data_IF_555203329853
#
_entry.id   IF_555203329853
#
_cell.length_a   1.000
_cell.length_b   1.000
_cell.length_c   1.000
_cell.angle_alpha   90.00
_cell.angle_beta   90.00
_cell.angle_gamma   90.00
#
_symmetry.space_group_name_H-M   'P 1'
#
loop_
_entity.id
_entity.type
_entity.pdbx_description
1 polymer ?
#
# COMPACT_ATOMS: atom_id res chain seq x y z
N UNK A 1 47.82 14.37 36.45
CA UNK A 1 46.68 15.67 36.84
C UNK A 1 45.59 15.42 37.27
N UNK A 2 45.29 15.95 38.21
CA UNK A 2 43.83 15.19 38.46
C UNK A 2 42.65 14.50 37.88
N UNK A 3 42.17 13.86 37.45
CA UNK A 3 41.35 12.64 36.81
C UNK A 3 39.83 13.96 36.80
N UNK A 4 39.95 14.57 38.09
CA UNK A 4 38.91 15.50 37.39
C UNK A 4 38.83 15.99 36.30
N UNK A 5 39.91 17.22 36.97
CA UNK A 5 40.23 17.89 35.09
C UNK A 5 40.41 17.72 34.05
N UNK A 6 40.65 16.30 33.84
CA UNK A 6 40.95 15.25 32.44
C UNK A 6 39.24 15.41 32.19
N UNK A 7 38.50 14.75 33.14
CA UNK A 7 36.86 13.95 32.54
C UNK A 7 36.70 15.23 31.81
N UNK A 8 36.16 16.26 32.71
CA UNK A 8 36.00 17.89 32.31
C UNK A 8 36.66 18.09 31.04
N UNK A 9 37.35 18.51 30.68
CA UNK A 9 38.31 18.71 29.69
C UNK A 9 37.99 17.93 28.18
N UNK A 10 38.07 16.53 28.56
CA UNK A 10 37.22 15.50 27.36
C UNK A 10 35.68 15.83 27.58
N UNK A 11 34.60 15.85 28.57
CA UNK A 11 33.67 16.19 27.92
C UNK A 11 33.19 17.98 27.32
N UNK A 12 34.36 18.94 27.83
CA UNK A 12 34.54 19.68 27.23
C UNK A 12 34.50 19.67 25.10
N UNK A 13 35.36 19.13 25.21
CA UNK A 13 36.23 18.58 24.04
C UNK A 13 34.94 17.75 23.26
N UNK A 14 34.11 17.29 24.23
CA UNK A 14 33.01 16.62 22.75
C UNK A 14 31.82 17.59 23.02
N UNK A 15 31.54 18.35 23.80
CA UNK A 15 30.41 19.63 24.16
C UNK A 15 30.96 20.24 22.44
N UNK A 16 32.20 20.43 22.26
CA UNK A 16 33.05 21.58 20.89
C UNK A 16 32.41 20.47 19.23
N UNK A 17 32.57 19.41 19.65
CA UNK A 17 32.13 18.46 18.43
C UNK A 17 33.56 18.01 18.14
N UNK A 18 34.77 18.09 19.05
CA UNK A 18 36.34 18.27 18.40
C UNK A 18 36.54 16.25 19.41
N UNK A 19 35.99 15.76 19.45
CA UNK A 19 35.84 13.95 19.90
C UNK A 19 35.20 13.17 18.37
N UNK A 20 36.41 12.15 17.97
CA UNK A 20 35.84 11.13 17.54
C UNK A 20 35.36 10.50 17.30
N UNK A 21 34.51 9.22 17.21
CA UNK A 21 33.74 8.57 18.08
C UNK A 21 34.69 7.26 18.67
N UNK A 22 35.50 7.16 17.79
CA UNK A 22 36.72 6.00 18.06
C UNK A 22 37.78 6.25 19.36
N UNK A 23 38.02 7.84 19.07
CA UNK A 23 38.64 8.52 20.61
C UNK A 23 37.83 8.48 21.96
N UNK A 24 36.34 8.90 21.87
CA UNK A 24 35.61 8.45 22.68
C UNK A 24 35.33 7.29 23.24
N UNK A 25 35.44 6.21 22.89
CA UNK A 25 35.29 5.01 22.64
C UNK A 25 36.45 4.34 23.32
N UNK A 26 37.56 4.66 23.11
CA UNK A 26 39.01 4.44 23.68
C UNK A 26 39.36 5.18 25.21
N UNK A 27 38.85 6.25 25.16
CA UNK A 27 38.94 7.02 26.49
C UNK A 27 37.65 6.81 27.45
N UNK A 28 36.83 6.26 26.95
CA UNK A 28 35.54 5.87 27.67
C UNK A 28 35.91 4.82 28.60
N UNK A 29 36.22 3.76 27.87
CA UNK A 29 36.73 2.36 28.58
C UNK A 29 37.55 2.46 28.67
N UNK A 30 38.63 3.02 29.13
CA UNK A 30 39.99 3.09 29.88
C UNK A 30 39.69 3.53 30.96
N UNK A 31 38.49 4.69 31.27
CA UNK A 31 38.36 5.42 32.85
C UNK A 31 37.06 4.86 32.83
N UNK A 32 36.37 3.56 32.68
CA UNK A 32 34.79 3.46 32.83
C UNK A 32 35.17 3.29 34.27
N UNK A 33 35.70 2.70 35.01
CA UNK A 33 35.76 2.49 36.47
C UNK A 33 35.95 4.21 37.35
N UNK A 34 36.78 4.69 36.77
CA UNK A 34 36.94 5.98 37.26
C UNK A 34 35.79 6.90 38.03
N UNK A 35 35.52 6.63 36.27
CA UNK A 35 33.97 7.10 35.98
C UNK A 35 32.72 6.93 37.13
N UNK A 36 32.45 5.51 37.29
CA UNK A 36 31.52 5.30 38.00
C UNK A 36 31.70 5.84 39.30
N UNK A 37 33.22 5.70 39.86
CA UNK A 37 33.55 6.24 40.95
C UNK A 37 33.29 7.80 41.56
N UNK A 38 32.71 8.39 40.53
CA UNK A 38 32.81 10.05 40.38
C UNK A 38 31.43 10.32 39.72
N UNK A 39 30.78 9.49 39.14
CA UNK A 39 29.79 10.09 38.48
C UNK A 39 28.39 9.24 39.05
N UNK A 40 27.58 10.04 39.27
CA UNK A 40 26.38 9.26 39.86
C UNK A 40 25.41 8.23 38.93
N UNK A 41 24.77 7.09 39.19
CA UNK A 41 24.59 5.95 37.96
C UNK A 41 23.96 7.11 36.77
N UNK A 42 23.27 8.03 37.37
CA UNK A 42 22.39 8.31 36.13
C UNK A 42 22.98 9.24 35.27
N UNK A 43 24.18 9.84 35.87
CA UNK A 43 24.99 10.65 35.15
C UNK A 43 25.86 9.99 34.16
N UNK A 44 26.41 8.78 34.64
CA UNK A 44 27.35 7.66 34.23
C UNK A 44 26.68 7.41 32.28
N UNK A 45 25.36 6.70 33.18
CA UNK A 45 24.68 6.35 32.05
C UNK A 45 24.09 6.82 31.16
N UNK A 46 23.68 8.15 31.42
CA UNK A 46 23.03 9.21 30.37
C UNK A 46 24.51 9.64 29.32
N UNK A 47 25.70 10.20 29.89
CA UNK A 47 27.17 10.43 29.30
C UNK A 47 27.48 9.00 28.82
N UNK A 48 27.51 7.71 28.87
CA UNK A 48 27.90 6.69 28.71
C UNK A 48 27.90 6.52 26.99
N UNK A 49 28.76 6.12 26.18
CA UNK A 49 27.95 5.75 25.11
C UNK A 49 27.40 4.19 24.40
N UNK A 50 26.69 5.23 23.52
CA UNK A 50 26.16 3.42 23.11
C UNK A 50 27.17 2.82 22.16
N UNK A 51 26.71 1.58 22.44
CA UNK A 51 27.39 0.72 21.28
C UNK A 51 26.51 0.21 19.91
N UNK A 52 27.09 0.64 18.96
CA UNK A 52 28.86 0.84 18.54
C UNK A 52 28.89 1.91 19.02
N UNK A 53 29.67 2.58 19.32
CA UNK A 53 30.27 4.01 19.57
C UNK A 53 30.04 4.96 17.96
N UNK A 54 29.17 5.42 17.66
CA UNK A 54 29.08 6.40 16.13
C UNK A 54 28.46 7.62 16.57
N UNK A 55 28.55 8.50 15.51
CA UNK A 55 27.95 9.96 16.10
C UNK A 55 26.59 9.93 16.78
N UNK A 56 25.42 9.08 16.36
CA UNK A 56 24.04 8.80 16.57
C UNK A 56 24.87 8.61 18.39
N UNK A 57 25.24 7.96 18.62
CA UNK A 57 25.74 7.61 20.32
C UNK A 57 26.32 9.15 20.58
N UNK A 58 27.56 9.51 19.83
CA UNK A 58 27.63 10.96 20.30
C UNK A 58 26.75 11.80 20.81
N UNK A 59 25.87 12.32 19.47
CA UNK A 59 24.92 13.15 20.00
C UNK A 59 24.59 13.05 21.81
N UNK A 60 24.06 11.64 22.07
CA UNK A 60 23.06 11.23 22.86
C UNK A 60 24.48 11.50 24.54
N UNK A 61 25.34 11.49 23.88
CA UNK A 61 26.45 11.32 24.78
C UNK A 61 26.97 13.15 25.18
N UNK A 62 26.48 14.00 24.16
CA UNK A 62 26.99 15.66 24.17
C UNK A 62 25.95 16.12 24.87
N UNK A 63 24.71 15.63 24.82
CA UNK A 63 23.59 15.87 25.71
C UNK A 63 23.74 15.55 27.21
N UNK A 64 24.30 14.45 27.50
CA UNK A 64 24.55 14.13 28.28
C UNK A 64 25.43 15.21 29.14
N UNK A 65 26.51 15.27 28.60
CA UNK A 65 27.52 16.20 29.14
C UNK A 65 27.01 17.66 29.05
N UNK A 66 26.29 18.26 28.77
CA UNK A 66 25.16 19.74 28.69
C UNK A 66 24.67 19.55 29.84
N UNK A 67 23.54 18.25 30.00
CA UNK A 67 22.95 18.37 31.52
C UNK A 67 23.89 18.07 32.34
N UNK A 68 25.01 17.14 32.49
CA UNK A 68 25.89 17.43 33.54
C UNK A 68 26.25 18.82 34.03
N UNK A 69 27.22 19.59 33.05
CA UNK A 69 27.45 20.62 33.09
C UNK A 69 26.55 21.51 33.55
N UNK A 70 24.82 21.47 33.20
CA UNK A 70 23.76 22.64 33.67
C UNK A 70 23.47 21.94 35.15
N UNK A 71 24.06 20.82 35.25
CA UNK A 71 23.41 20.58 37.09
C UNK A 71 24.43 20.72 37.94
N UNK A 72 25.76 20.66 37.48
CA UNK A 72 26.82 21.33 38.17
C UNK A 72 26.71 23.09 38.68
N UNK A 73 25.72 23.74 37.88
CA UNK A 73 25.57 25.14 38.09
C UNK A 73 26.96 25.71 37.15
N UNK A 74 27.38 25.21 35.78
CA UNK A 74 28.05 25.42 34.92
C UNK A 74 27.88 25.22 33.93
N UNK A 75 26.30 25.91 33.33
CA UNK A 75 25.99 25.74 31.66
C UNK A 75 27.04 26.18 30.88
N UNK A 76 27.13 24.62 30.09
CA UNK A 76 28.10 25.13 28.49
C UNK A 76 27.32 25.54 27.60
N UNK A 77 27.23 25.81 26.15
CA UNK A 77 26.19 26.04 25.44
C UNK A 77 26.75 24.87 24.53
N UNK A 78 25.74 24.61 23.78
CA UNK A 78 26.44 23.78 22.85
C UNK A 78 26.80 24.13 21.39
N UNK A 79 28.59 24.08 21.32
CA UNK A 79 28.88 24.79 20.53
C UNK A 79 29.04 24.23 18.54
N UNK A 80 28.31 23.33 18.79
CA UNK A 80 29.07 22.58 17.73
C UNK A 80 27.59 21.52 16.96
N UNK A 81 27.36 21.53 15.82
CA UNK A 81 25.63 20.25 15.83
C UNK A 81 26.76 19.29 14.66
N UNK A 82 28.22 19.48 14.81
CA UNK A 82 29.04 18.49 14.02
C UNK A 82 28.16 17.17 14.51
N UNK A 83 28.23 16.64 15.37
CA UNK A 83 28.02 15.39 15.39
C UNK A 83 25.89 14.65 14.95
N UNK A 84 25.43 15.43 15.47
CA UNK A 84 24.02 15.49 14.67
C UNK A 84 24.20 15.69 13.15
N UNK A 85 25.27 16.38 12.43
CA UNK A 85 24.96 16.71 11.18
C UNK A 85 25.79 15.35 10.39
N UNK A 86 26.75 14.73 11.17
CA UNK A 86 27.56 13.74 10.85
C UNK A 86 26.40 12.31 11.16
N UNK A 87 25.65 12.12 12.41
CA UNK A 87 24.84 11.56 12.48
C UNK A 87 23.77 11.48 11.21
N UNK A 88 23.27 12.27 11.05
CA UNK A 88 22.38 12.42 9.63
C UNK A 88 23.02 12.37 8.46
N UNK A 89 24.19 12.44 8.15
CA UNK A 89 25.17 12.03 6.80
C UNK A 89 25.13 10.45 7.26
N UNK A 90 25.36 9.67 7.97
CA UNK A 90 25.96 8.63 8.15
C UNK A 90 24.18 7.42 8.25
N UNK A 91 23.86 7.81 8.61
CA UNK A 91 22.22 7.42 8.82
C UNK A 91 21.71 7.59 6.94
N UNK A 92 21.92 8.47 6.03
CA UNK A 92 21.53 8.73 4.97
C UNK A 92 22.37 7.43 4.26
N UNK A 93 23.66 7.84 4.53
CA UNK A 93 24.75 6.65 3.40
C UNK A 93 24.38 5.13 3.67
N UNK A 94 23.84 4.77 4.85
CA UNK A 94 23.21 3.60 5.36
C UNK A 94 22.31 3.35 4.84
N UNK A 95 21.39 4.56 4.88
CA UNK A 95 19.82 3.96 4.18
C UNK A 95 19.91 3.96 2.42
N UNK A 96 20.71 4.41 1.68
CA UNK A 96 21.61 4.53 0.83
C UNK A 96 21.73 3.41 0.14
N UNK A 97 22.84 2.84 1.07
CA UNK A 97 23.48 1.94 0.63
C UNK A 97 22.57 0.34 0.87
N UNK A 98 21.40 0.21 1.63
CA UNK A 98 20.74 -0.60 2.26
C UNK A 98 19.32 -1.07 1.39
N UNK A 99 19.07 1.00 0.34
CA UNK A 99 18.23 0.33 -0.64
C UNK A 99 19.16 -0.14 -1.79
N UNK A 100 20.09 0.18 -2.22
CA UNK A 100 20.84 -0.19 -3.43
C UNK A 100 21.15 -1.73 -3.05
N UNK A 101 21.39 -2.71 -1.84
CA UNK A 101 21.78 -3.71 -1.70
C UNK A 101 20.26 -4.58 -2.11
N UNK A 102 19.13 -3.69 -1.23
CA UNK A 102 17.83 -4.25 -1.55
C UNK A 102 17.59 -4.61 -3.18
N UNK A 103 18.08 -3.55 -4.11
CA UNK A 103 17.63 -3.59 -5.93
C UNK A 103 18.61 -4.00 -6.21
N UNK A 104 19.69 -4.38 -5.86
CA UNK A 104 20.76 -5.39 -6.52
C UNK A 104 20.47 -6.58 -6.41
N UNK A 105 19.93 -7.13 -5.11
CA UNK A 105 19.32 -8.36 -5.00
C UNK A 105 18.38 -9.34 -5.87
N UNK A 106 17.18 -7.57 -5.93
CA UNK A 106 15.46 -8.50 -6.97
C UNK A 106 16.18 -7.66 -8.21
N UNK A 107 17.20 -7.11 -8.78
CA UNK A 107 17.48 -6.65 -10.29
C UNK A 107 17.56 -8.11 -10.83
N UNK A 108 18.10 -9.38 -10.82
CA UNK A 108 18.00 -10.36 -11.46
C UNK A 108 16.11 -10.51 -11.96
N UNK A 109 15.42 -10.88 -10.63
CA UNK A 109 14.49 -11.20 -11.16
C UNK A 109 13.51 -10.10 -11.92
N UNK A 110 13.70 -8.59 -11.83
CA UNK A 110 13.08 -7.75 -12.45
C UNK A 110 13.76 -7.67 -13.96
N UNK A 111 14.83 -8.10 -14.34
CA UNK A 111 15.92 -7.71 -15.76
C UNK A 111 14.58 -9.61 -16.04
N UNK A 112 14.66 -10.30 -15.51
CA UNK A 112 13.87 -11.94 -16.04
C UNK A 112 12.45 -11.23 -16.57
N UNK A 113 11.71 -10.49 -16.04
CA UNK A 113 10.58 -10.07 -15.64
C UNK A 113 10.37 -8.99 -16.98
N UNK A 114 11.23 -8.40 -16.83
CA UNK A 114 11.27 -7.37 -18.33
C UNK A 114 11.86 -8.08 -19.84
N UNK A 115 12.43 -9.13 -19.65
CA UNK A 115 13.00 -9.41 -20.65
C UNK A 115 11.71 -10.94 -21.15
N UNK A 116 10.60 -11.17 -20.28
CA UNK A 116 9.26 -11.46 -20.42
C UNK A 116 8.99 -10.54 -21.12
N UNK A 117 8.45 -9.12 -20.55
CA UNK A 117 7.97 -8.54 -21.19
C UNK A 117 8.17 -8.23 -22.34
N UNK A 118 9.43 -7.75 -22.73
CA UNK A 118 10.03 -7.54 -24.37
C UNK A 118 9.83 -8.30 -25.41
N UNK A 119 9.41 -9.98 -24.74
CA UNK A 119 8.98 -10.50 -25.87
C UNK A 119 7.32 -10.92 -26.19
N UNK A 120 7.07 -10.32 -25.51
CA UNK A 120 5.33 -9.81 -25.04
C UNK A 120 4.36 -8.56 -25.30
N UNK A 121 5.30 -7.36 -26.10
CA UNK A 121 5.48 -6.05 -26.20
C UNK A 121 3.65 -5.55 -26.02
N UNK A 122 3.44 -4.91 -25.39
CA UNK A 122 2.01 -4.44 -25.16
C UNK A 122 1.95 -2.73 -25.41
N UNK A 123 1.12 -2.64 -26.58
CA UNK A 123 0.93 -0.77 -27.01
C UNK A 123 0.96 -0.05 -25.68
N UNK A 124 1.98 0.82 -25.45
CA UNK A 124 1.84 2.11 -24.77
C UNK A 124 0.45 2.40 -24.99
N UNK A 125 0.03 2.98 -23.79
CA UNK A 125 -1.57 4.25 -24.06
C UNK A 125 -1.17 5.22 -23.79
N UNK A 126 -1.64 6.05 -25.06
CA UNK A 126 -1.14 7.39 -25.22
C UNK A 126 -2.21 8.09 -24.38
N UNK A 127 -2.46 8.73 -23.15
CA UNK A 127 -3.41 9.11 -22.85
C UNK A 127 -2.70 10.62 -21.95
N UNK A 128 -2.84 11.59 -21.93
CA UNK A 128 -2.36 12.99 -21.21
C UNK A 128 -3.63 13.12 -20.35
N UNK A 129 -2.84 12.63 -19.28
CA UNK A 129 -3.93 12.44 -17.83
C UNK A 129 -3.42 13.59 -16.82
N UNK A 130 -2.08 14.45 -16.94
CA UNK A 130 -1.83 15.25 -16.78
C UNK A 130 -2.56 16.50 -16.67
N UNK A 131 -2.95 16.70 -17.70
CA UNK A 131 -4.29 17.84 -17.97
C UNK A 131 -5.52 17.56 -17.39
N UNK A 132 -5.71 16.37 -16.84
CA UNK A 132 -6.62 16.53 -15.81
C UNK A 132 -7.18 16.86 -14.67
N UNK A 133 -5.68 17.01 -14.11
CA UNK A 133 -5.42 17.55 -12.63
C UNK A 133 -6.08 19.07 -12.12
N UNK A 134 -6.31 19.22 -11.03
CA UNK A 134 -6.82 20.56 -10.42
C UNK A 134 -8.49 20.21 -10.88
N UNK A 135 -9.12 21.22 -11.09
CA UNK A 135 -10.65 21.70 -10.50
C UNK A 135 -10.90 21.54 -11.93
N UNK A 136 -11.99 20.22 -12.40
CA UNK A 136 -12.60 20.10 -13.40
C UNK A 136 -13.49 21.45 -14.28
N UNK A 137 -13.61 21.41 -15.67
CA UNK A 137 -14.23 22.58 -16.53
C UNK A 137 -15.39 23.36 -15.96
N UNK A 138 -15.99 21.69 -15.24
CA UNK A 138 -17.59 22.03 -14.84
C UNK A 138 -17.81 22.59 -13.12
N UNK A 139 -16.50 22.81 -12.30
CA UNK A 139 -16.68 23.38 -11.23
C UNK A 139 -16.11 24.42 -10.73
N UNK A 140 -17.00 25.84 -10.13
CA UNK A 140 -16.75 27.11 -10.04
C UNK A 140 -15.28 26.46 -8.70
N UNK A 141 -14.60 27.46 -8.73
CA UNK A 141 -13.71 27.54 -7.42
C UNK A 141 -14.86 27.80 -6.61
N UNK A 142 -15.00 27.44 -5.20
CA UNK A 142 -15.36 28.15 -3.87
C UNK A 142 -15.63 29.39 -4.09
N UNK A 143 -16.54 30.34 -4.09
CA UNK A 143 -16.51 31.78 -3.65
C UNK A 143 -15.91 31.85 -2.35
N UNK A 144 -16.14 31.03 -1.26
CA UNK A 144 -15.46 31.50 -0.23
C UNK A 144 -13.84 31.31 0.05
N UNK A 145 -13.15 30.55 -0.87
CA UNK A 145 -11.74 30.50 -1.53
C UNK A 145 -11.55 31.79 -1.92
N UNK A 146 -11.89 32.91 -2.51
CA UNK A 146 -11.49 34.06 -3.35
C UNK A 146 -11.35 35.22 -2.00
N UNK A 147 -10.06 35.88 -1.42
CA UNK A 147 -9.67 36.86 -0.23
C UNK A 147 -9.32 37.85 -1.36
N UNK A 148 -9.89 39.49 -1.26
CA UNK A 148 -8.63 39.91 -0.77
C UNK A 148 -8.73 41.38 -0.13
N UNK A 149 -7.95 41.74 0.62
CA UNK A 149 -7.74 42.53 1.27
C UNK A 149 -6.61 43.40 0.43
N UNK A 150 -6.42 44.66 0.47
CA UNK A 150 -5.34 45.23 -0.94
C UNK A 150 -4.83 45.77 -0.23
N UNK A 151 -3.94 45.84 1.17
CA UNK A 151 -2.98 46.83 1.74
C UNK A 151 -1.40 45.49 2.26
N UNK A 152 -0.78 46.20 1.19
CA UNK A 152 0.28 45.46 1.26
C UNK A 152 1.49 44.74 2.51
N UNK A 153 0.50 43.81 3.21
CA UNK A 153 1.32 43.15 4.35
C UNK A 153 1.41 42.02 4.18
N UNK A 154 2.12 41.33 3.95
CA UNK A 154 2.58 39.63 3.88
C UNK A 154 3.00 39.53 5.48
N UNK A 155 1.48 39.10 6.22
CA UNK A 155 1.76 38.28 7.71
C UNK A 155 2.75 36.98 7.80
N UNK A 156 3.58 37.10 8.43
CA UNK A 156 4.53 36.19 8.80
C UNK A 156 3.54 35.15 8.82
N UNK A 157 3.71 33.23 8.69
CA UNK A 157 3.44 32.30 8.92
C UNK A 157 3.66 32.16 10.37
N UNK A 158 2.68 32.01 11.22
CA UNK A 158 2.99 31.71 12.65
C UNK A 158 3.66 29.85 12.20
N UNK A 159 4.92 29.36 12.81
CA UNK A 159 4.83 28.16 13.57
C UNK A 159 3.83 27.54 14.00
N UNK A 160 3.03 26.54 14.09
CA UNK A 160 2.15 25.65 15.02
C UNK A 160 2.71 25.55 16.06
N UNK A 161 2.72 25.86 16.83
CA UNK A 161 2.82 25.51 18.41
C UNK A 161 1.20 24.21 18.48
N UNK A 162 1.31 23.04 19.08
CA UNK A 162 0.28 22.10 18.84
C UNK A 162 -0.87 23.11 19.78
N UNK A 163 -2.37 22.98 18.78
CA UNK A 163 -3.48 23.88 19.13
C UNK A 163 -3.54 22.83 20.82
N UNK A 164 -4.45 23.32 21.27
CA UNK A 164 -5.25 22.49 22.50
C UNK A 164 -6.43 22.11 21.69
N UNK A 165 -7.00 20.43 22.40
CA UNK A 165 -7.78 20.16 21.70
C UNK A 165 -9.23 20.93 20.99
N UNK A 166 -9.36 21.28 19.93
CA UNK A 166 -10.54 22.32 19.40
C UNK A 166 -11.81 21.59 20.00
N UNK A 167 -12.44 22.49 20.67
CA UNK A 167 -14.01 22.15 20.83
C UNK A 167 -15.11 22.07 19.20
N UNK A 168 -15.73 20.90 19.39
CA UNK A 168 -16.68 20.69 18.14
C UNK A 168 -16.67 21.89 17.68
N UNK A 169 -16.55 21.95 16.14
CA UNK A 169 -17.44 22.95 15.11
C UNK A 169 -19.11 22.52 14.92
N UNK A 170 -19.76 23.93 15.25
CA UNK A 170 -21.29 23.82 15.58
C UNK A 170 -21.38 23.16 14.11
N UNK A 171 -22.65 21.59 15.11
CA UNK A 171 -23.16 20.80 13.64
C UNK A 171 -24.41 21.51 12.92
N UNK A 172 -24.10 21.80 11.55
CA UNK A 172 -24.54 22.95 10.37
C UNK A 172 -26.38 22.80 11.24
N UNK A 173 -27.45 23.69 10.83
CA UNK A 173 -28.68 23.27 10.81
C UNK A 173 -29.38 22.47 9.83
N UNK A 174 -30.28 21.32 9.81
CA UNK A 174 -30.44 20.53 9.14
C UNK A 174 -30.59 20.45 8.23
N UNK A 175 -31.28 21.43 7.23
CA UNK A 175 -31.52 21.98 5.88
C UNK A 175 -30.03 22.35 5.12
N UNK A 176 -29.33 23.05 5.74
CA UNK A 176 -27.80 23.36 5.82
C UNK A 176 -26.66 21.77 5.39
N UNK A 177 -27.40 20.87 6.23
CA UNK A 177 -26.73 19.81 6.21
C UNK A 177 -27.23 18.78 4.48
N UNK A 178 -28.29 19.04 4.63
CA UNK A 178 -28.87 18.63 2.89
C UNK A 178 -28.62 18.83 1.59
N UNK A 179 -28.43 20.51 2.00
CA UNK A 179 -27.65 21.20 0.81
C UNK A 179 -26.61 20.98 1.15
N UNK A 180 -25.43 20.60 1.75
CA UNK A 180 -24.22 20.30 1.71
C UNK A 180 -23.93 18.75 1.28
N UNK A 181 -24.75 18.08 1.58
CA UNK A 181 -24.51 16.33 1.08
C UNK A 181 -24.65 16.34 -0.32
N UNK A 182 -26.04 17.18 -0.89
CA UNK A 182 -26.16 17.34 -2.37
C UNK A 182 -25.05 18.06 -2.61
N UNK A 183 -24.37 18.83 -2.32
CA UNK A 183 -23.20 19.52 -3.22
C UNK A 183 -21.83 18.61 -3.31
N UNK A 184 -21.98 17.65 -1.80
CA UNK A 184 -20.57 17.12 -1.80
C UNK A 184 -21.08 15.83 -2.64
N UNK A 185 -22.17 15.12 -2.81
CA UNK A 185 -22.70 14.37 -3.98
C UNK A 185 -22.06 14.70 -5.59
N UNK A 186 -22.29 15.47 -5.60
CA UNK A 186 -22.20 16.36 -7.36
C UNK A 186 -20.84 16.68 -7.18
N UNK A 187 -19.80 17.24 -6.48
CA UNK A 187 -18.62 17.48 -6.59
C UNK A 187 -17.54 16.13 -7.01
N UNK A 188 -18.27 14.69 -5.91
CA UNK A 188 -17.53 13.62 -5.94
C UNK A 188 -18.08 13.05 -7.65
N UNK A 189 -19.25 13.36 -8.01
CA UNK A 189 -19.70 12.62 -9.22
C UNK A 189 -18.97 13.22 -10.48
N UNK A 190 -18.86 14.56 -10.09
CA UNK A 190 -18.09 15.27 -11.32
C UNK A 190 -16.41 15.43 -11.36
N UNK A 191 -16.08 14.91 -10.58
CA UNK A 191 -14.59 14.93 -10.48
C UNK A 191 -14.43 13.35 -11.33
N UNK A 192 -15.56 12.23 -10.55
CA UNK A 192 -15.14 10.82 -11.02
C UNK A 192 -15.19 10.83 -12.57
N UNK A 193 -16.02 11.54 -13.69
CA UNK A 193 -16.55 11.68 -14.79
C UNK A 193 -15.43 12.60 -15.54
N UNK A 194 -14.51 13.42 -14.82
CA UNK A 194 -13.67 14.36 -15.26
C UNK A 194 -12.89 13.65 -15.32
N UNK A 195 -11.92 13.07 -14.13
CA UNK A 195 -10.52 12.54 -14.12
C UNK A 195 -10.51 11.33 -14.17
N UNK A 196 -11.28 10.13 -13.26
CA UNK A 196 -11.50 8.86 -13.66
C UNK A 196 -11.81 8.42 -14.79
N UNK A 197 -13.01 8.23 -15.20
CA UNK A 197 -14.01 8.21 -16.59
C UNK A 197 -12.84 8.36 -17.63
N UNK A 198 -12.39 9.20 -18.01
CA UNK A 198 -11.49 9.36 -18.69
C UNK A 198 -10.41 8.42 -19.20
N UNK A 199 -9.82 8.10 -18.08
CA UNK A 199 -8.43 7.52 -17.80
C UNK A 199 -9.05 6.30 -17.99
N UNK A 200 -9.86 5.59 -17.23
CA UNK A 200 -10.31 3.81 -17.36
C UNK A 200 -10.81 3.83 -18.46
N UNK A 201 -11.69 4.31 -19.75
CA UNK A 201 -11.30 4.75 -21.00
C UNK A 201 -10.56 4.23 -21.70
N UNK A 202 -9.70 5.24 -21.61
CA UNK A 202 -8.37 5.06 -22.22
C UNK A 202 -7.34 3.89 -22.48
N UNK A 203 -7.69 3.10 -20.87
CA UNK A 203 -7.30 1.85 -20.70
C UNK A 203 -8.34 0.73 -21.51
N UNK A 204 -9.08 0.89 -21.94
CA UNK A 204 -10.61 0.13 -22.54
C UNK A 204 -11.21 -0.30 -21.64
N UNK A 205 -11.50 0.00 -20.28
CA UNK A 205 -12.03 0.21 -19.41
C UNK A 205 -13.90 0.53 -19.58
N UNK A 206 -15.02 -0.36 -19.45
CA UNK A 206 -16.20 -0.25 -19.85
C UNK A 206 -17.05 0.66 -18.60
N UNK A 207 -17.53 1.07 -18.16
CA UNK A 207 -18.98 1.69 -17.47
C UNK A 207 -19.63 0.49 -16.81
N UNK A 208 -19.55 -0.08 -15.77
CA UNK A 208 -20.29 -0.99 -14.93
C UNK A 208 -21.55 -0.69 -14.32
N UNK A 209 -20.96 0.38 -13.58
CA UNK A 209 -21.75 0.88 -12.92
C UNK A 209 -21.59 3.02 -12.38
N UNK A 210 -22.28 3.41 -12.06
CA UNK A 210 -21.82 5.36 -11.14
C UNK A 210 -20.73 5.08 -10.86
N UNK A 211 -20.07 3.81 -10.06
CA UNK A 211 -18.76 3.76 -9.23
C UNK A 211 -18.09 3.07 -9.83
N UNK A 212 -18.57 1.95 -10.92
CA UNK A 212 -17.54 1.01 -11.26
C UNK A 212 -16.91 1.18 -12.61
N UNK A 213 -15.75 0.94 -12.63
CA UNK A 213 -15.01 0.53 -14.34
C UNK A 213 -14.35 -1.20 -14.76
N UNK A 214 -14.66 -1.55 -15.54
CA UNK A 214 -14.50 -3.34 -15.96
C UNK A 214 -13.81 -3.37 -16.94
N UNK A 215 -12.99 -4.39 -17.41
CA UNK A 215 -12.46 -4.72 -18.55
C UNK A 215 -12.06 -6.21 -18.75
N UNK A 216 -12.31 -7.03 -19.59
CA UNK A 216 -11.86 -7.89 -19.67
C UNK A 216 -11.51 -8.39 -20.90
N UNK A 217 -9.90 -8.66 -21.08
CA UNK A 217 -8.85 -9.30 -22.16
C UNK A 217 -8.80 -10.62 -22.09
N UNK A 218 -8.77 -11.27 -22.76
CA UNK A 218 -8.01 -12.83 -22.81
C UNK A 218 -7.92 -13.60 -21.81
N UNK A 219 -9.26 -13.68 -20.96
CA UNK A 219 -9.04 -14.26 -19.67
C UNK A 219 -9.18 -13.48 -18.39
N UNK A 220 -8.08 -12.03 -18.56
CA UNK A 220 -7.97 -11.35 -17.57
C UNK A 220 -8.70 -10.50 -17.02
N UNK A 221 -9.45 -9.70 -16.55
CA UNK A 221 -10.12 -8.88 -15.97
C UNK A 221 -9.77 -7.82 -14.89
N UNK A 222 -9.67 -6.56 -15.66
CA UNK A 222 -9.24 -5.42 -14.37
C UNK A 222 -10.25 -5.22 -14.14
N UNK A 223 -10.49 -4.70 -12.53
CA UNK A 223 -11.69 -4.04 -11.98
C UNK A 223 -11.50 -2.80 -11.13
N UNK A 224 -12.17 -1.94 -11.14
CA UNK A 224 -11.37 -0.73 -10.40
C UNK A 224 -13.18 -0.13 -9.76
N UNK A 225 -13.94 0.07 -8.45
CA UNK A 225 -14.58 0.11 -8.27
C UNK A 225 -14.17 1.04 -6.61
N UNK A 226 -14.88 2.15 -6.36
CA UNK A 226 -15.54 3.00 -5.49
C UNK A 226 -16.64 2.77 -4.62
N UNK A 227 -16.11 1.87 -3.40
CA UNK A 227 -16.76 1.58 -2.29
C UNK A 227 -17.43 2.83 -1.73
N UNK A 228 -18.55 2.62 -0.94
CA UNK A 228 -19.63 3.69 -0.21
C UNK A 228 -20.62 4.00 -1.09
N UNK A 229 -21.79 4.46 0.31
CA UNK A 229 -23.21 5.17 -0.62
C UNK A 229 -23.39 6.21 -1.33
N UNK A 230 -23.84 6.76 -2.32
CA UNK A 230 -24.59 7.85 -2.60
C UNK A 230 -25.73 8.04 -1.79
N UNK A 231 -26.11 7.29 -0.68
CA UNK A 231 -27.53 7.84 0.07
C UNK A 231 -26.57 7.99 1.24
N UNK A 232 -25.53 7.64 1.63
CA UNK A 232 -24.87 7.25 3.38
C UNK A 232 -23.86 8.67 3.38
N UNK A 233 -23.14 9.29 2.34
CA UNK A 233 -22.04 10.08 3.31
C UNK A 233 -21.00 10.33 1.89
N UNK A 234 -20.41 9.40 1.25
CA UNK A 234 -19.38 9.88 0.02
C UNK A 234 -18.85 8.30 -0.38
N UNK A 235 -17.43 8.03 -0.73
CA UNK A 235 -16.75 7.27 -1.32
C UNK A 235 -15.79 6.70 0.54
N UNK A 236 -15.73 5.64 0.59
CA UNK A 236 -15.09 4.79 1.70
C UNK A 236 -13.51 4.54 1.53
N UNK A 237 -13.84 3.41 0.55
CA UNK A 237 -12.53 2.58 0.19
C UNK A 237 -12.42 2.83 -1.71
N UNK A 238 -11.56 2.36 -2.17
CA UNK A 238 -11.08 2.16 -3.50
C UNK A 238 -10.93 0.63 -3.58
N UNK A 239 -12.08 -0.29 -4.72
CA UNK A 239 -11.62 -1.67 -4.21
C UNK A 239 -10.95 -1.80 -5.90
N UNK A 240 -9.95 -1.96 -6.08
CA UNK A 240 -9.25 -2.16 -7.36
C UNK A 240 -8.63 -3.46 -7.55
N UNK A 241 -8.69 -4.67 -8.47
CA UNK A 241 -7.63 -5.65 -8.91
C UNK A 241 -7.52 -6.08 -10.29
N UNK A 242 -6.41 -6.42 -10.48
CA UNK A 242 -6.33 -7.91 -11.65
C UNK A 242 -6.39 -8.96 -11.09
N UNK A 243 -6.99 -9.84 -12.06
CA UNK A 243 -7.34 -11.10 -11.74
C UNK A 243 -7.32 -12.08 -13.13
N UNK A 244 -7.63 -13.25 -12.83
CA UNK A 244 -8.49 -14.47 -14.33
C UNK A 244 -10.13 -14.57 -14.29
N UNK A 245 -10.60 -14.20 -14.95
CA UNK A 245 -12.27 -14.69 -15.28
C UNK A 245 -12.51 -14.82 -14.10
N UNK A 246 -12.07 -16.21 -13.84
CA UNK A 246 -12.83 -17.41 -12.70
C UNK A 246 -12.35 -16.86 -11.22
N UNK A 247 -11.45 -15.98 -10.98
CA UNK A 247 -11.24 -15.74 -9.79
C UNK A 247 -12.03 -15.36 -9.18
N UNK A 248 -12.49 -15.41 -7.79
CA UNK A 248 -13.47 -14.25 -6.59
C UNK A 248 -12.72 -12.57 -6.35
N UNK A 249 -11.83 -12.14 -6.86
CA UNK A 249 -11.56 -11.40 -6.62
C UNK A 249 -10.27 -11.62 -5.37
N UNK A 250 -9.65 -12.20 -5.76
CA UNK A 250 -8.67 -12.91 -4.29
C UNK A 250 -7.91 -11.89 -4.23
N UNK A 251 -7.22 -10.99 -5.07
CA UNK A 251 -6.54 -9.92 -5.15
C UNK A 251 -4.57 -10.46 -5.40
N UNK A 252 -4.52 -11.67 -5.08
CA UNK A 252 -3.74 -12.89 -5.53
C UNK A 252 -2.96 -12.23 -6.96
N UNK A 253 -1.51 -11.71 -6.43
CA UNK A 253 -0.78 -11.38 -7.55
C UNK A 253 -1.48 -9.96 -8.20
N UNK A 254 -2.05 -9.40 -7.28
CA UNK A 254 -2.61 -8.21 -8.01
C UNK A 254 -1.53 -6.33 -8.53
N UNK A 255 -0.78 -6.36 -7.68
CA UNK A 255 0.47 -5.55 -7.83
C UNK A 255 1.35 -5.76 -6.94
N UNK A 256 2.71 -5.21 -7.96
CA UNK A 256 3.97 -5.87 -7.53
C UNK A 256 3.96 -4.93 -5.55
N UNK A 257 5.07 -5.65 -4.39
CA UNK A 257 5.02 -5.08 -3.37
C UNK A 257 5.46 -3.24 -3.07
N UNK A 258 6.56 -2.75 -4.36
CA UNK A 258 6.99 -1.49 -4.27
C UNK A 258 5.63 -0.10 -5.02
N UNK A 259 4.93 -1.05 -5.42
CA UNK A 259 3.53 -0.54 -6.12
C UNK A 259 2.63 -0.61 -4.55
N UNK A 260 2.38 -1.14 -4.29
CA UNK A 260 1.63 -1.82 -3.04
C UNK A 260 2.39 -1.36 -1.26
N UNK A 261 3.13 -1.26 -1.74
CA UNK A 261 3.58 -0.12 -0.51
C UNK A 261 4.07 1.03 -0.70
N UNK A 262 4.18 1.31 -1.73
CA UNK A 262 4.53 2.85 -2.56
C UNK A 262 4.36 3.74 -2.00
N UNK A 263 4.79 5.65 -1.64
CA UNK A 263 4.32 6.57 -1.12
C UNK A 263 3.02 6.86 -1.71
N UNK A 264 3.32 6.94 -3.41
CA UNK A 264 1.59 7.37 -4.03
C UNK A 264 0.90 6.58 -3.46
N UNK A 265 1.11 5.03 -3.43
CA UNK A 265 -0.77 4.87 -2.49
C UNK A 265 -0.74 4.98 -1.46
N UNK A 266 0.33 5.60 -0.21
CA UNK A 266 0.34 5.70 0.97
C UNK A 266 -0.85 6.95 0.80
N UNK A 267 0.21 8.00 0.09
CA UNK A 267 -0.69 9.24 0.01
C UNK A 267 -2.35 9.14 -0.50
N UNK A 268 -2.57 8.17 -1.70
CA UNK A 268 -3.30 7.92 -2.11
C UNK A 268 -4.61 7.36 -0.89
N UNK A 269 -4.10 6.50 0.02
CA UNK A 269 -4.63 6.21 1.32
C UNK A 269 -4.59 7.14 2.47
N UNK A 270 -3.79 8.00 2.32
CA UNK A 270 -4.02 9.17 3.28
C UNK A 270 -5.18 10.22 3.19
N UNK A 271 -6.12 10.23 4.05
CA UNK A 271 -6.97 11.57 4.21
C UNK A 271 -8.23 11.59 3.38
N UNK A 272 -8.71 10.18 3.26
CA UNK A 272 -10.03 9.52 3.09
C UNK A 272 -11.47 10.24 3.41
N UNK A 273 -11.09 10.56 4.93
CA UNK A 273 -12.10 11.48 5.62
C UNK A 273 -12.53 12.72 4.55
N UNK A 274 -12.03 13.29 3.72
CA UNK A 274 -12.55 14.12 2.79
C UNK A 274 -13.74 13.68 1.50
N UNK A 275 -13.59 12.84 1.08
CA UNK A 275 -14.21 11.92 0.36
C UNK A 275 -15.24 11.00 1.54
N UNK A 276 -15.50 10.60 2.55
CA UNK A 276 -15.89 9.79 3.40
C UNK A 276 -17.46 10.26 3.99
N UNK A 277 -17.61 11.87 4.37
CA UNK A 277 -18.65 12.28 5.13
C UNK A 277 -18.26 13.44 5.46
N UNK A 278 -18.57 14.46 5.38
CA UNK A 278 -18.35 16.09 6.18
C UNK A 278 -19.94 16.36 6.90
N UNK A 279 -19.61 16.84 8.18
CA UNK A 279 -21.09 17.15 8.62
C UNK A 279 -20.99 18.43 9.04
N UNK A 280 -19.84 19.06 8.34
CA UNK A 280 -19.46 20.61 8.55
C UNK A 280 -19.25 21.81 7.84
N UNK A 281 -19.36 20.84 5.91
CA UNK A 281 -18.83 21.41 5.13
C UNK A 281 -18.79 20.98 3.44
N UNK A 282 -18.68 20.99 2.53
CA UNK A 282 -18.07 20.36 1.34
C UNK A 282 -17.21 20.87 1.28
N UNK A 283 -15.66 20.28 1.51
CA UNK A 283 -14.26 21.07 0.96
C UNK A 283 -14.29 20.40 -0.31
N UNK A 284 -14.29 20.98 -1.19
CA UNK A 284 -14.04 21.09 -2.76
C UNK A 284 -12.52 20.83 -3.05
N UNK A 285 -12.32 21.86 -2.63
CA UNK A 285 -10.74 21.97 -3.06
C UNK A 285 -9.79 20.60 -2.60
N UNK A 286 -10.25 20.25 -1.13
CA UNK A 286 -10.09 18.91 -0.76
C UNK A 286 -10.32 17.43 -1.74
N UNK A 287 -11.67 17.63 -2.12
CA UNK A 287 -12.17 16.78 -2.87
C UNK A 287 -11.30 16.43 -4.35
N UNK A 288 -10.87 17.58 -4.57
CA UNK A 288 -10.57 17.91 -6.40
C UNK A 288 -8.67 17.16 -5.86
N UNK A 289 -8.39 17.70 -5.17
CA UNK A 289 -7.21 17.20 -4.57
C UNK A 289 -7.12 15.61 -3.96
N UNK A 290 -7.98 15.34 -3.61
CA UNK A 290 -7.96 13.37 -3.27
C UNK A 290 -8.15 13.00 -4.62
N UNK A 291 -8.98 13.83 -5.69
CA UNK A 291 -9.37 12.79 -7.08
C UNK A 291 -7.43 12.84 -7.98
N UNK A 292 -7.16 14.10 -7.43
CA UNK A 292 -6.05 14.03 -8.12
C UNK A 292 -4.53 12.92 -8.22
N UNK A 293 -4.40 12.72 -6.51
CA UNK A 293 -3.72 12.04 -6.03
C UNK A 293 -4.33 10.62 -6.18
N UNK A 294 -5.59 9.88 -6.30
CA UNK A 294 -6.36 8.78 -7.08
C UNK A 294 -5.82 8.42 -8.55
N UNK A 295 -6.27 10.15 -9.04
CA UNK A 295 -5.69 10.08 -10.56
C UNK A 295 -4.30 9.66 -11.37
N UNK A 296 -3.30 10.65 -10.48
CA UNK A 296 -1.61 10.17 -10.10
C UNK A 296 -1.60 8.26 -10.55
N UNK A 297 -2.23 8.28 -9.27
CA UNK A 297 -1.37 6.64 -8.42
C UNK A 297 -2.09 5.43 -9.90
N UNK A 298 -3.46 5.71 -9.62
CA UNK A 298 -3.92 4.94 -11.16
C UNK A 298 -3.21 4.49 -12.60
N UNK A 299 -2.82 6.13 -12.49
CA UNK A 299 -2.35 6.38 -14.08
C UNK A 299 -0.58 6.52 -14.03
N UNK A 300 -0.18 6.55 -13.14
CA UNK A 300 1.33 6.30 -13.24
C UNK A 300 1.85 4.45 -12.72
N UNK A 301 0.89 4.02 -11.92
CA UNK A 301 1.42 2.72 -11.26
C UNK A 301 0.90 2.05 -11.55
N UNK A 302 -0.57 1.50 -11.05
CA UNK A 302 -1.87 0.73 -11.20
C UNK A 302 -1.91 0.33 -12.71
N UNK A 303 -2.46 1.11 -13.69
CA UNK A 303 -2.85 0.93 -15.13
C UNK A 303 -2.04 0.56 -16.08
N UNK A 304 -0.04 0.86 -15.62
CA UNK A 304 0.62 0.84 -16.55
C UNK A 304 0.94 -0.80 -16.17
N UNK A 305 1.33 -1.16 -15.16
CA UNK A 305 1.40 -2.40 -14.59
C UNK A 305 0.31 -3.37 -15.07
N UNK A 306 -1.31 -2.97 -14.61
CA UNK A 306 -2.08 -4.05 -15.36
C UNK A 306 -2.05 -4.02 -17.10
N UNK A 307 -1.58 -3.23 -17.83
CA UNK A 307 -1.46 -3.54 -19.35
C UNK A 307 -0.23 -4.74 -19.73
N UNK A 308 0.45 -4.18 -18.59
CA UNK A 308 1.87 -5.74 -18.69
C UNK A 308 1.11 -6.97 -19.13
N UNK A 309 0.11 -7.16 -18.18
CA UNK A 309 -0.61 -8.58 -18.14
C UNK A 309 -1.92 -8.30 -18.94
N UNK A 310 -1.87 -8.92 -20.12
CA UNK A 310 -2.60 -9.10 -20.94
C UNK A 310 -3.73 -10.13 -21.61
N UNK A 311 -3.09 -10.81 -20.97
CA UNK A 311 -3.60 -13.01 -20.97
C UNK A 311 -2.63 -13.62 -19.41
N UNK A 312 -3.74 -14.91 -19.78
CA UNK A 312 -3.35 -16.00 -18.37
C UNK A 312 -2.06 -16.26 -18.60
N UNK A 313 -1.22 -16.46 -19.30
CA UNK A 313 0.47 -16.68 -19.66
C UNK A 313 1.18 -15.87 -18.83
N UNK A 314 0.70 -14.48 -19.20
CA UNK A 314 1.66 -13.56 -18.75
C UNK A 314 0.95 -13.44 -16.99
N UNK A 315 0.10 -13.24 -16.47
CA UNK A 315 -0.52 -13.34 -15.54
C UNK A 315 0.49 -14.51 -14.46
N UNK A 316 0.35 -15.48 -15.26
CA UNK A 316 1.12 -17.00 -14.51
C UNK A 316 2.51 -17.21 -14.38
N UNK A 317 3.06 -16.25 -15.65
CA UNK A 317 4.67 -16.47 -15.68
C UNK A 317 5.34 -16.36 -14.72
N UNK A 318 6.28 -17.62 -14.98
CA UNK A 318 7.53 -17.87 -13.59
C UNK A 318 8.13 -16.86 -12.96
N UNK A 319 8.52 -15.95 -14.08
CA UNK A 319 9.07 -14.51 -13.96
C UNK A 319 8.32 -13.51 -12.92
N UNK A 320 7.29 -13.20 -13.16
CA UNK A 320 6.15 -12.48 -12.77
C UNK A 320 5.69 -13.16 -11.08
N UNK A 321 6.10 -14.16 -10.89
CA UNK A 321 5.69 -15.01 -9.42
C UNK A 321 6.90 -14.73 -9.12
N UNK A 322 8.15 -14.95 -9.63
CA UNK A 322 9.71 -14.99 -8.51
C UNK A 322 9.21 -13.32 -8.10
N UNK A 323 9.39 -12.56 -9.19
CA UNK A 323 9.10 -11.08 -8.88
C UNK A 323 8.70 -10.55 -7.42
N UNK A 324 7.20 -11.41 -7.53
CA UNK A 324 6.05 -11.04 -6.46
C UNK A 324 6.74 -11.66 -5.04
N UNK A 325 7.51 -12.83 -4.97
CA UNK A 325 8.18 -13.73 -4.13
C UNK A 325 9.24 -13.06 -3.90
N UNK A 326 10.03 -12.22 -4.71
CA UNK A 326 11.24 -11.70 -4.20
C UNK A 326 10.87 -10.41 -3.14
N UNK A 327 9.54 -9.45 -3.67
CA UNK A 327 9.19 -8.45 -3.12
C UNK A 327 8.21 -8.43 -1.99
N UNK A 328 8.23 -9.65 -1.59
CA UNK A 328 6.80 -10.12 -0.20
C UNK A 328 7.80 -9.47 1.23
N UNK A 329 8.81 -9.14 0.93
CA UNK A 329 9.15 -8.15 1.95
C UNK A 329 10.05 -7.18 1.25
N UNK A 330 9.75 -5.96 1.60
CA UNK A 330 10.14 -5.27 1.51
C UNK A 330 11.39 -4.40 1.99
N UNK A 331 12.24 -3.21 1.11
CA UNK A 331 13.39 -2.57 1.69
C UNK A 331 13.17 -3.01 3.32
N UNK A 332 15.00 -2.69 3.82
CA UNK A 332 14.77 -2.62 5.39
C UNK A 332 13.91 -0.93 5.73
N UNK A 333 13.53 -1.09 6.87
CA UNK A 333 13.12 0.24 7.28
C UNK A 333 14.06 0.82 7.72
N UNK A 334 14.31 2.25 7.41
CA UNK A 334 15.32 3.28 7.99
C UNK A 334 15.57 3.62 9.04
N UNK A 335 14.75 3.75 10.04
CA UNK A 335 14.68 4.19 11.31
C UNK A 335 14.82 2.72 11.86
N UNK A 336 13.77 1.64 11.95
CA UNK A 336 13.38 0.48 13.26
C UNK A 336 14.27 -0.49 13.18
N UNK A 337 15.38 -0.64 11.84
CA UNK A 337 16.00 -1.77 11.86
C UNK A 337 15.30 -3.20 11.77
N UNK A 338 13.48 -2.86 11.16
CA UNK A 338 12.72 -4.04 10.79
C UNK A 338 12.85 -3.95 9.04
N UNK A 339 11.78 -4.54 8.68
CA UNK A 339 11.35 -4.90 7.08
C UNK A 339 10.47 -3.26 6.56
N UNK A 340 10.58 -2.46 5.68
CA UNK A 340 9.17 -1.38 5.16
C UNK A 340 8.03 -2.37 5.27
N UNK A 341 8.11 -3.15 4.63
CA UNK A 341 6.82 -4.54 4.78
C UNK A 341 7.03 -5.68 4.97
N UNK A 342 6.13 -6.85 5.71
CA UNK A 342 6.36 -8.15 5.33
C UNK A 342 5.61 -8.79 5.71
N UNK A 343 5.06 -8.96 4.19
CA UNK A 343 3.82 -9.55 4.21
C UNK A 343 4.22 -10.82 4.07
N UNK A 344 5.39 -11.53 4.44
CA UNK A 344 5.72 -13.23 4.50
C UNK A 344 4.44 -13.93 5.56
N UNK A 345 4.70 -13.09 6.83
CA UNK A 345 3.40 -13.89 7.71
C UNK A 345 2.02 -13.73 7.50
N UNK A 346 1.32 -12.82 6.06
CA UNK A 346 0.15 -12.74 5.52
C UNK A 346 -0.04 -13.79 4.36
N UNK A 347 1.05 -13.32 3.68
CA UNK A 347 1.54 -14.58 2.39
C UNK A 347 1.84 -16.27 3.35
N UNK A 348 2.37 -16.53 4.89
CA UNK A 348 2.22 -17.98 5.02
C UNK A 348 0.91 -18.37 5.62
N UNK A 349 0.07 -17.37 5.96
CA UNK A 349 -1.24 -17.97 6.20
C UNK A 349 -1.94 -18.07 4.92
N UNK A 350 -2.65 -19.67 4.85
CA UNK A 350 -3.58 -20.30 3.81
C UNK A 350 -4.35 -18.87 3.84
N UNK A 351 -5.14 -18.78 2.52
CA UNK A 351 -6.22 -18.54 2.64
C UNK A 351 -7.07 -18.87 3.05
N UNK A 352 -7.99 -18.89 4.11
CA UNK A 352 -8.78 -18.67 4.95
C UNK A 352 -9.78 -20.06 4.16
N UNK A 353 -9.85 -20.14 2.42
CA UNK A 353 -10.67 -20.67 1.94
C UNK A 353 -10.40 -21.47 0.89
N UNK A 354 -8.99 -21.53 1.01
CA UNK A 354 -8.09 -21.96 -0.58
C UNK A 354 -8.35 -21.33 -1.83
N UNK A 355 -8.23 -19.94 -1.66
CA UNK A 355 -8.53 -18.98 -2.93
C UNK A 355 -7.55 -19.05 -3.98
N UNK A 356 -6.21 -18.94 -3.19
CA UNK A 356 -4.97 -19.53 -4.16
C UNK A 356 -4.94 -21.32 -4.64
N UNK A 357 -5.54 -22.14 -3.72
CA UNK A 357 -5.22 -23.38 -4.30
C UNK A 357 -6.28 -23.36 -5.47
N UNK A 358 -7.36 -22.84 -5.52
CA UNK A 358 -8.60 -22.96 -6.49
C UNK A 358 -7.54 -21.89 -7.84
N UNK A 359 -6.98 -20.82 -7.38
CA UNK A 359 -6.35 -20.01 -8.82
C UNK A 359 -5.82 -20.90 -9.88
N UNK A 360 -4.66 -21.32 -8.54
CA UNK A 360 -3.31 -22.12 -9.28
C UNK A 360 -3.87 -23.41 -9.44
N UNK A 361 -4.63 -24.11 -9.02
CA UNK A 361 -5.30 -25.59 -9.54
C UNK A 361 -6.17 -25.01 -11.10
N UNK A 362 -6.83 -24.38 -10.92
CA UNK A 362 -7.51 -24.20 -12.65
C UNK A 362 -6.47 -23.75 -13.16
N UNK A 363 -5.77 -23.10 -13.07
CA UNK A 363 -4.41 -23.02 -14.15
C UNK A 363 -3.79 -24.29 -14.33
N UNK A 364 -3.64 -24.62 -13.44
CA UNK A 364 -2.71 -26.45 -13.88
C UNK A 364 -3.49 -27.29 -14.87
N UNK A 365 -4.83 -26.90 -14.26
CA UNK A 365 -5.64 -28.04 -15.07
C UNK A 365 -5.70 -27.64 -16.29
N UNK A 366 -5.65 -26.10 -16.94
CA UNK A 366 -5.59 -25.45 -18.39
C UNK A 366 -4.43 -25.83 -18.93
N UNK A 367 -3.39 -25.52 -18.26
CA UNK A 367 -1.99 -25.76 -18.77
C UNK A 367 -1.60 -27.43 -19.17
N UNK A 368 -2.43 -28.20 -18.53
CA UNK A 368 -2.50 -29.68 -18.71
C UNK A 368 -1.51 -30.28 -17.56
N UNK A 369 -1.33 -29.86 -16.26
CA UNK A 369 -0.70 -30.59 -15.54
C UNK A 369 -1.74 -30.90 -14.65
N UNK A 370 -2.60 -31.94 -15.07
CA UNK A 370 -3.47 -32.49 -14.55
C UNK A 370 -3.27 -32.92 -12.70
N UNK A 371 -2.27 -33.49 -12.32
CA UNK A 371 -2.01 -33.85 -11.50
C UNK A 371 -1.75 -32.91 -9.98
N UNK A 372 -0.57 -31.88 -10.26
CA UNK A 372 -0.64 -30.89 -9.48
C UNK A 372 -2.29 -29.86 -9.45
N UNK A 373 -3.08 -29.27 -10.64
CA UNK A 373 -4.00 -29.06 -10.63
C UNK A 373 -5.22 -29.78 -9.83
N UNK A 374 -5.45 -30.97 -9.54
CA UNK A 374 -6.32 -31.82 -9.00
C UNK A 374 -5.80 -31.62 -7.25
N UNK A 375 -4.98 -32.03 -7.02
CA UNK A 375 -4.57 -32.09 -5.49
C UNK A 375 -4.48 -30.66 -5.27
N UNK A 376 -4.19 -29.47 -5.76
CA UNK A 376 -4.59 -28.51 -5.01
C UNK A 376 -6.04 -27.85 -5.37
N UNK A 377 -6.74 -28.33 -6.21
CA UNK A 377 -8.73 -28.18 -6.09
C UNK A 377 -9.16 -29.13 -4.95
N UNK A 378 -8.56 -30.18 -4.30
CA UNK A 378 -8.51 -31.15 -3.26
C UNK A 378 -8.96 -30.07 -2.30
N UNK A 379 -7.45 -29.78 -2.02
CA UNK A 379 -7.14 -29.26 -0.71
C UNK A 379 -7.89 -27.88 -0.39
N UNK A 380 -8.55 -26.94 -1.57
CA UNK A 380 -9.06 -26.19 -1.32
C UNK A 380 -10.86 -26.21 -1.07
N UNK A 381 -11.28 -27.70 -1.55
CA UNK A 381 -12.06 -28.23 -1.28
C UNK A 381 -12.59 -28.51 0.34
N UNK A 382 -11.84 -29.60 0.84
CA UNK A 382 -11.02 -30.05 2.49
C UNK A 382 -10.85 -28.96 3.06
N UNK A 383 -10.83 -27.77 2.39
CA UNK A 383 -10.65 -25.74 3.40
C UNK A 383 -11.94 -25.05 3.31
N UNK A 384 -12.66 -25.78 2.35
CA UNK A 384 -13.92 -24.79 2.01
C UNK A 384 -15.29 -25.63 3.07
N UNK A 385 -14.97 -26.97 2.99
CA UNK A 385 -15.87 -28.19 3.60
C UNK A 385 -16.69 -27.62 4.82
N UNK A 386 -15.89 -27.10 5.83
CA UNK A 386 -16.76 -27.08 7.03
C UNK A 386 -17.62 -26.25 7.21
N UNK A 387 -17.29 -24.36 6.01
CA UNK A 387 -17.83 -23.25 5.91
C UNK A 387 -19.13 -23.87 4.82
N UNK A 388 -19.25 -24.76 3.98
CA UNK A 388 -20.57 -25.25 3.23
C UNK A 388 -21.55 -26.31 3.80
N UNK A 389 -20.99 -27.08 4.65
CA UNK A 389 -21.60 -27.85 5.94
C UNK A 389 -22.86 -27.31 6.44
N UNK A 390 -22.60 -25.88 6.61
CA UNK A 390 -23.47 -25.10 7.54
C UNK A 390 -24.97 -24.33 6.45
N UNK A 391 -24.69 -24.29 5.16
CA UNK A 391 -25.48 -24.30 4.35
C UNK A 391 -26.14 -25.30 3.24
N UNK A 392 -26.18 -26.87 3.73
CA UNK A 392 -25.97 -27.61 2.99
C UNK A 392 -27.78 -28.00 3.02
N UNK A 393 -28.19 -28.05 4.75
CA UNK A 393 -29.21 -28.06 4.51
C UNK A 393 -30.69 -26.97 3.72
N UNK A 394 -29.87 -25.93 3.05
CA UNK A 394 -30.73 -25.06 2.71
C UNK A 394 -31.34 -24.71 1.08
N UNK A 395 -30.63 -26.02 0.04
CA UNK A 395 -31.11 -26.30 -1.11
C UNK A 395 -29.90 -26.19 -2.03
N UNK A 396 -30.42 -26.39 -3.34
CA UNK A 396 -29.46 -26.41 -4.41
C UNK A 396 -27.99 -25.90 -4.51
N UNK A 397 -27.20 -26.24 -4.41
CA UNK A 397 -25.71 -25.94 -4.57
C UNK A 397 -24.79 -25.54 -6.02
N UNK A 398 -25.59 -24.42 -6.92
CA UNK A 398 -25.38 -24.00 -8.04
C UNK A 398 -24.38 -23.05 -8.15
N UNK A 399 -23.63 -22.39 -9.51
CA UNK A 399 -23.11 -21.34 -9.53
C UNK A 399 -24.06 -19.82 -9.27
N UNK A 400 -25.26 -20.28 -10.52
CA UNK A 400 -26.46 -19.39 -10.31
C UNK A 400 -26.77 -18.64 -8.61
N UNK A 401 -26.85 -19.83 -7.74
CA UNK A 401 -27.40 -19.56 -6.77
C UNK A 401 -26.01 -18.52 -5.76
N UNK A 402 -25.08 -18.75 -5.89
CA UNK A 402 -23.75 -18.76 -5.28
C UNK A 402 -23.30 -17.51 -5.21
N UNK A 403 -23.59 -16.90 -7.06
CA UNK A 403 -23.32 -15.61 -7.37
C UNK A 403 -22.88 -14.08 -6.45
N UNK A 404 -24.17 -14.22 -5.44
CA UNK A 404 -23.45 -13.11 -4.14
C UNK A 404 -22.84 -13.59 -2.94
N UNK A 405 -22.85 -14.73 -3.36
CA UNK A 405 -21.41 -15.58 -1.74
C UNK A 405 -20.33 -15.48 -2.55
N UNK A 406 -19.31 -15.06 -2.50
CA UNK A 406 -17.71 -15.21 -3.34
C UNK A 406 -17.31 -16.79 -2.79
N UNK A 407 -17.86 -16.87 -1.64
CA UNK A 407 -17.48 -18.64 -0.78
C UNK A 407 -17.60 -19.11 -1.31
N UNK A 408 -19.27 -19.34 -1.34
CA UNK A 408 -19.95 -20.57 -2.40
C UNK A 408 -19.90 -20.92 -3.66
N UNK A 409 -19.41 -19.49 -4.36
CA UNK A 409 -18.86 -19.21 -5.73
C UNK A 409 -17.69 -19.87 -5.42
N UNK A 410 -16.72 -19.81 -5.16
CA UNK A 410 -15.44 -20.44 -5.02
C UNK A 410 -15.21 -22.19 -4.74
N UNK A 411 -16.14 -22.03 -3.78
CA UNK A 411 -16.46 -23.72 -3.53
C UNK A 411 -17.23 -24.18 -4.78
N UNK A 412 -18.68 -24.06 -5.30
CA UNK A 412 -18.71 -24.43 -6.38
C UNK A 412 -18.33 -24.77 -8.01
N UNK A 413 -16.85 -23.53 -8.40
CA UNK A 413 -16.70 -23.49 -9.32
C UNK A 413 -15.53 -24.45 -8.98
N UNK A 414 -14.61 -24.65 -7.65
CA UNK A 414 -14.24 -26.22 -7.38
C UNK A 414 -14.55 -27.02 -7.42
N UNK A 415 -15.52 -27.48 -7.32
CA UNK A 415 -16.47 -28.46 -7.47
C UNK A 415 -16.65 -29.41 -8.67
N UNK A 416 -17.03 -27.94 -9.40
CA UNK A 416 -17.55 -28.45 -11.12
C UNK A 416 -15.97 -28.79 -11.56
N UNK A 417 -14.50 -28.16 -11.45
CA UNK A 417 -13.26 -28.57 -12.00
C UNK A 417 -13.06 -29.97 -11.36
N UNK A 418 -12.86 -29.93 -10.08
CA UNK A 418 -12.75 -31.30 -9.34
C UNK A 418 -13.54 -32.96 -9.96
N UNK A 419 -15.06 -32.18 -10.29
CA UNK A 419 -15.56 -33.68 -11.08
C UNK A 419 -14.92 -33.97 -12.42
N UNK A 420 -14.22 -33.50 -13.24
CA UNK A 420 -14.04 -33.56 -14.68
C UNK A 420 -12.98 -34.91 -14.23
N UNK A 421 -12.01 -34.94 -13.16
CA UNK A 421 -11.02 -35.81 -12.98
C UNK A 421 -11.94 -37.16 -13.25
N UNK A 422 -13.33 -37.44 -13.44
CA UNK A 422 -13.58 -38.93 -12.82
C UNK A 422 -13.82 -39.11 -14.33
N UNK A 423 -13.46 -38.25 -15.59
CA UNK A 423 -13.45 -38.78 -17.07
C UNK A 423 -12.73 -39.83 -17.17
N UNK A 424 -12.81 -40.79 -18.10
CA UNK A 424 -12.08 -42.26 -18.61
C UNK A 424 -11.24 -41.21 -20.04
N UNK A 425 -9.99 -41.16 -19.57
CA UNK A 425 -8.65 -40.80 -20.71
C UNK A 425 -8.46 -39.05 -20.62
N UNK A 426 -7.23 -39.25 -20.73
CA UNK A 426 -6.73 -37.81 -20.76
C UNK A 426 -7.34 -36.57 -21.43
N UNK A 427 -7.32 -36.94 -22.99
CA UNK A 427 -8.29 -36.42 -23.75
C UNK A 427 -9.82 -36.40 -23.38
N UNK A 428 -10.59 -37.07 -23.03
CA UNK A 428 -11.71 -36.90 -22.40
C UNK A 428 -11.38 -35.36 -20.85
N UNK A 429 -11.05 -36.16 -20.27
CA UNK A 429 -10.51 -35.40 -18.88
C UNK A 429 -10.01 -33.44 -19.71
N UNK A 430 -9.64 -33.48 -20.88
CA UNK A 430 -8.91 -31.98 -20.82
C UNK A 430 -9.99 -31.35 -21.88
N UNK A 431 -10.89 -32.24 -22.50
CA UNK A 431 -12.16 -31.32 -23.28
C UNK A 431 -13.21 -31.22 -21.86
N UNK A 432 -12.98 -31.90 -21.11
CA UNK A 432 -14.17 -31.49 -19.93
C UNK A 432 -13.59 -30.32 -18.91
N UNK A 433 -12.48 -29.94 -18.32
CA UNK A 433 -11.98 -29.06 -18.27
C UNK A 433 -12.23 -27.85 -19.26
N UNK A 434 -11.68 -27.96 -20.05
CA UNK A 434 -12.22 -26.38 -21.13
C UNK A 434 -13.83 -25.94 -21.40
N UNK A 435 -14.52 -27.01 -21.25
CA UNK A 435 -16.02 -26.58 -20.84
C UNK A 435 -16.46 -26.51 -19.67
N UNK A 436 -16.14 -26.78 -18.71
CA UNK A 436 -16.18 -26.31 -17.47
C UNK A 436 -15.75 -24.99 -17.28
N UNK A 437 -14.69 -24.52 -17.64
CA UNK A 437 -13.82 -23.49 -17.60
C UNK A 437 -14.39 -22.60 -18.90
N UNK A 438 -14.88 -22.86 -19.46
CA UNK A 438 -15.95 -21.97 -20.84
C UNK A 438 -17.64 -21.45 -19.63
N UNK A 439 -18.03 -22.60 -19.02
CA UNK A 439 -19.29 -22.27 -18.08
C UNK A 439 -19.26 -21.78 -16.53
N UNK A 440 -18.12 -22.10 -16.10
CA UNK A 440 -17.31 -20.90 -15.11
C UNK A 440 -17.39 -19.46 -15.41
N UNK A 441 -16.57 -19.31 -16.31
CA UNK A 441 -16.20 -17.97 -17.15
C UNK A 441 -17.77 -17.11 -17.45
N UNK A 442 -18.34 -17.87 -17.57
CA UNK A 442 -20.09 -17.29 -18.43
C UNK A 442 -20.42 -16.64 -17.46
N UNK A 443 -20.67 -17.63 -16.21
CA UNK A 443 -21.25 -16.95 -15.45
C UNK A 443 -20.64 -15.53 -14.20
N UNK A 444 -18.82 -16.27 -14.54
CA UNK A 444 -17.92 -15.43 -13.23
C UNK A 444 -18.12 -13.98 -14.36
N UNK A 445 -18.37 -13.95 -15.71
CA UNK A 445 -18.50 -11.98 -16.18
C UNK A 445 -19.69 -11.48 -15.60
N UNK A 446 -20.75 -12.57 -14.77
CA UNK A 446 -22.18 -11.51 -14.27
C UNK A 446 -21.52 -11.33 -12.87
N UNK A 447 -20.79 -11.92 -12.00
CA UNK A 447 -20.15 -11.18 -10.74
C UNK A 447 -19.24 -10.18 -10.88
N UNK A 448 -18.15 -10.43 -11.73
CA UNK A 448 -17.13 -9.61 -12.30
C UNK A 448 -18.30 -8.47 -13.00
N UNK A 449 -19.40 -7.97 -13.12
CA UNK A 449 -20.53 -7.09 -13.82
C UNK A 449 -19.98 -6.85 -15.01
N UNK A 450 -19.12 -7.82 -15.93
CA UNK A 450 -18.77 -7.47 -17.39
C UNK A 450 -20.36 -7.73 -18.45
N UNK A 451 -21.10 -8.60 -17.71
CA UNK A 451 -22.31 -8.64 -18.29
C UNK A 451 -23.78 -8.78 -17.37
N UNK A 452 -24.85 -9.05 -17.33
CA UNK A 452 -25.85 -8.73 -17.02
C UNK A 452 -26.49 -10.22 -16.53
N UNK A 453 -26.21 -10.77 -15.25
CA UNK A 453 -26.50 -12.62 -15.41
C UNK A 453 -27.73 -12.31 -15.73
N UNK A 454 -28.15 -13.35 -16.51
CA UNK A 454 -29.48 -14.15 -16.80
C UNK A 454 -30.22 -13.87 -15.68
N UNK A 455 -31.64 -13.12 -16.32
CA UNK A 455 -32.47 -13.38 -15.18
C UNK A 455 -33.42 -14.36 -15.11
N UNK A 456 -33.76 -14.68 -13.78
CA UNK A 456 -33.84 -16.10 -13.32
C UNK A 456 -35.27 -16.02 -14.20
#
# INVERSE_FOLDING_TARGET
>A
MDFINEMENMFLQAVQGAVEPALWEAWWDAHAEQLKAHLSPGYFLRIKPGRPVDYASMCRSQEGVLYYFYRQGHPVENSSDYYKIKAEEEFKRRQEKRLQDYYERISPVMDAWEAFLAKHPVAPVAFDWQKRLGTPPGQAPDPSAQVPDPSGQIPALPHQVPAPPQSASPILPQDSQKENKSLMHLRLKENMQAKIAPLARAYGMKKAGPKTFVKEQNGIVSYLNFVGYFRGGGYEAIDYCICPLYDIRSHILNLPGDVMHGERRKEMLSGWGVIQFDLNGTDTEGINRKFDQILTFLAEEVFPCWEQIDCLEAFFAPERQALFQAMLAGPPDPIRECLLWDDRADAARPHPWGADEYLFGVWELLSGQEENGYERLTRCLEQGEPYIRQFQEKGDFTIENSLKDPMKLLYCNTQLFYKTSGQVGKDARRRAVLETYKYVCRYMRGFHKLERLPKK
#
